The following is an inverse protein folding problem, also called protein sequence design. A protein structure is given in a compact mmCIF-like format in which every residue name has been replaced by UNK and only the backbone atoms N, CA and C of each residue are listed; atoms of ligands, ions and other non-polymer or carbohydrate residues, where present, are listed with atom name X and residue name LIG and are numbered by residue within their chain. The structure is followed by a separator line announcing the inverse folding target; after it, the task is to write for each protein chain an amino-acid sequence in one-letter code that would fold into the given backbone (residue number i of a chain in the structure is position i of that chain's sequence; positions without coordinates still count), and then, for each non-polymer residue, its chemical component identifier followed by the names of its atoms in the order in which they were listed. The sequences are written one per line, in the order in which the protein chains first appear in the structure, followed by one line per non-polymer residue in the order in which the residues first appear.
data_IF_815783682402
#
_entry.id   IF_815783682402
#
_cell.length_a   1.000
_cell.length_b   1.000
_cell.length_c   1.000
_cell.angle_alpha   90.00
_cell.angle_beta   90.00
_cell.angle_gamma   90.00
#
_symmetry.space_group_name_H-M   'P 1'
#
loop_
_entity.id
_entity.type
_entity.pdbx_description
1 polymer ?
#
# COMPACT_ATOMS: atom_id res chain seq x y z
N UNK A 1 -12.52 -4.55 11.03
CA UNK A 1 -11.60 -3.59 10.08
C UNK A 1 -12.86 -4.02 8.44
N UNK A 2 -12.59 -2.93 7.33
CA UNK A 2 -12.85 -3.85 6.02
C UNK A 2 -12.10 -4.50 5.44
N UNK A 3 -12.62 -5.58 4.44
CA UNK A 3 -11.45 -6.18 3.87
C UNK A 3 -10.60 -5.09 2.76
N UNK A 4 -9.22 -4.89 3.11
CA UNK A 4 -8.64 -4.32 2.36
C UNK A 4 -7.61 -5.08 1.63
N UNK A 5 -7.88 -4.64 0.54
CA UNK A 5 -7.02 -5.51 -0.56
C UNK A 5 -5.74 -4.97 -1.54
N UNK A 6 -4.39 -5.66 -1.37
CA UNK A 6 -3.43 -5.80 -2.39
C UNK A 6 -3.90 -4.60 -3.42
N UNK A 7 -3.25 -3.78 -3.92
CA UNK A 7 -3.07 -2.84 -5.39
C UNK A 7 -3.35 -3.49 -6.45
N UNK A 8 -4.41 -3.79 -7.20
CA UNK A 8 -4.41 -4.26 -8.59
C UNK A 8 -3.30 -3.93 -9.75
N UNK A 9 -3.03 -2.04 -9.29
CA UNK A 9 -2.67 -0.97 -10.33
C UNK A 9 -1.12 -0.95 -10.75
N UNK A 10 -0.84 -0.63 -12.06
CA UNK A 10 0.65 -0.32 -11.87
C UNK A 10 0.73 0.83 -12.59
N UNK A 11 2.29 1.66 -12.49
CA UNK A 11 2.35 3.09 -12.67
C UNK A 11 2.74 2.82 -14.08
N UNK A 12 2.05 3.56 -15.08
CA UNK A 12 2.46 4.14 -16.47
C UNK A 12 3.42 5.53 -16.72
N UNK A 13 4.43 5.23 -17.17
CA UNK A 13 5.47 6.39 -17.44
C UNK A 13 4.63 7.44 -19.05
N UNK A 14 5.30 8.66 -18.97
CA UNK A 14 5.20 9.23 -20.31
C UNK A 14 5.80 8.82 -21.34
N UNK A 15 5.99 9.06 -22.37
CA UNK A 15 6.62 8.24 -23.17
C UNK A 15 8.10 8.56 -23.68
N UNK A 16 8.43 10.19 -23.07
CA UNK A 16 9.70 11.01 -23.35
C UNK A 16 10.44 10.82 -21.91
N UNK A 17 11.34 9.64 -21.69
CA UNK A 17 11.91 9.94 -20.13
C UNK A 17 12.80 8.51 -20.43
N UNK A 18 14.03 8.96 -20.10
CA UNK A 18 15.30 8.17 -19.95
C UNK A 18 16.02 7.39 -18.96
N UNK A 19 15.29 7.47 -18.11
CA UNK A 19 15.59 6.99 -16.54
C UNK A 19 15.35 5.20 -16.75
N UNK A 20 15.93 4.58 -16.28
CA UNK A 20 15.86 2.95 -15.69
C UNK A 20 14.73 3.38 -14.68
N UNK A 21 13.41 3.18 -14.47
CA UNK A 21 12.56 3.12 -13.39
C UNK A 21 11.33 2.70 -14.27
N UNK A 22 11.14 1.19 -14.59
CA UNK A 22 9.82 0.80 -14.35
C UNK A 22 9.81 -0.57 -13.50
N UNK A 23 8.98 -0.70 -12.41
CA UNK A 23 8.56 -2.10 -11.76
C UNK A 23 7.26 -2.91 -12.28
N UNK A 24 7.58 -3.74 -13.29
CA UNK A 24 6.66 -4.54 -13.83
C UNK A 24 6.29 -6.04 -12.62
N UNK A 25 5.20 -5.32 -11.87
CA UNK A 25 5.10 -6.54 -10.64
C UNK A 25 3.98 -7.35 -11.14
N UNK A 26 4.16 -8.44 -11.93
CA UNK A 26 3.54 -9.62 -11.64
C UNK A 26 3.48 -10.33 -10.81
N UNK A 27 2.17 -10.83 -10.88
CA UNK A 27 1.95 -11.87 -9.77
C UNK A 27 2.32 -13.54 -11.00
N UNK A 28 3.72 -13.59 -11.34
CA UNK A 28 3.41 -14.68 -12.60
C UNK A 28 3.63 -16.26 -11.53
N UNK A 29 2.13 -16.65 -11.37
CA UNK A 29 1.66 -17.62 -10.93
C UNK A 29 2.67 -18.50 -12.52
N UNK A 30 3.53 -18.43 -13.15
CA UNK A 30 4.18 -19.33 -14.33
C UNK A 30 4.44 -20.65 -13.78
N UNK A 31 3.84 -21.88 -13.85
CA UNK A 31 4.38 -22.86 -14.07
C UNK A 31 5.63 -23.49 -14.97
N UNK A 32 6.79 -23.75 -14.24
CA UNK A 32 8.06 -23.50 -14.68
C UNK A 32 8.28 -24.17 -16.66
N UNK A 33 7.13 -24.63 -16.48
CA UNK A 33 6.75 -25.48 -18.26
C UNK A 33 7.02 -23.92 -19.52
N UNK A 34 6.13 -22.91 -18.79
CA UNK A 34 5.61 -21.88 -19.49
C UNK A 34 7.15 -20.62 -19.69
N UNK A 35 8.16 -20.76 -18.24
CA UNK A 35 9.12 -19.98 -18.12
C UNK A 35 10.45 -20.66 -19.55
N UNK A 36 10.41 -21.96 -19.29
CA UNK A 36 11.78 -22.51 -20.21
C UNK A 36 10.97 -22.37 -22.06
N UNK A 37 9.99 -22.24 -22.48
CA UNK A 37 9.64 -21.69 -23.75
C UNK A 37 10.00 -20.37 -24.02
N UNK A 38 10.62 -19.36 -23.13
CA UNK A 38 11.63 -18.18 -23.57
C UNK A 38 12.61 -18.36 -23.33
N UNK A 39 13.16 -19.27 -22.76
CA UNK A 39 14.39 -19.43 -22.14
C UNK A 39 14.73 -18.85 -21.32
N UNK A 40 13.78 -18.59 -20.42
CA UNK A 40 14.02 -18.16 -19.22
C UNK A 40 14.18 -19.35 -17.91
N UNK A 41 15.56 -18.92 -17.55
CA UNK A 41 15.95 -19.74 -16.70
C UNK A 41 15.99 -19.28 -15.03
N UNK A 42 15.41 -18.57 -14.59
CA UNK A 42 15.14 -17.61 -13.20
C UNK A 42 14.35 -16.55 -13.43
N UNK A 43 13.33 -16.50 -12.64
CA UNK A 43 12.77 -14.83 -12.97
C UNK A 43 13.13 -14.62 -11.14
N UNK A 44 13.79 -13.33 -10.76
CA UNK A 44 13.54 -12.67 -9.17
C UNK A 44 12.54 -11.60 -9.64
N UNK A 45 10.96 -12.49 -8.99
CA UNK A 45 10.18 -11.43 -9.12
C UNK A 45 10.70 -10.03 -8.03
N UNK A 46 10.18 -9.21 -8.33
CA UNK A 46 10.68 -8.35 -7.18
C UNK A 46 9.44 -8.90 -5.80
N UNK A 47 9.60 -9.66 -5.05
CA UNK A 47 9.04 -10.13 -4.04
C UNK A 47 9.08 -8.24 -3.14
N UNK A 48 7.87 -7.56 -3.68
CA UNK A 48 7.88 -6.62 -2.54
C UNK A 48 7.61 -7.11 -1.03
N UNK A 49 7.84 -6.74 -0.03
CA UNK A 49 7.61 -7.49 1.13
C UNK A 49 6.80 -6.23 1.53
N UNK A 50 5.53 -7.25 1.49
CA UNK A 50 4.00 -6.25 1.39
C UNK A 50 3.97 -5.70 2.68
N UNK A 51 4.51 -6.36 3.75
CA UNK A 51 4.54 -5.94 4.97
C UNK A 51 5.23 -5.17 5.08
N UNK A 52 6.14 -4.90 5.00
CA UNK A 52 7.50 -3.97 4.72
C UNK A 52 7.18 -2.63 4.81
N UNK A 53 5.99 -2.78 2.84
CA UNK A 53 5.95 -1.37 2.74
C UNK A 53 4.55 -1.31 3.04
N UNK A 54 3.24 -2.06 3.87
CA UNK A 54 2.43 -1.83 4.63
C UNK A 54 2.76 -0.74 5.66
N UNK A 55 4.01 -1.41 6.53
CA UNK A 55 4.41 -0.30 7.70
C UNK A 55 4.94 0.68 7.54
N UNK A 56 5.53 0.93 6.26
CA UNK A 56 5.93 2.21 5.51
C UNK A 56 4.66 3.04 5.46
N UNK A 57 3.49 2.63 4.66
CA UNK A 57 2.87 3.39 4.52
C UNK A 57 1.86 3.50 6.31
N UNK A 58 1.86 2.86 6.52
CA UNK A 58 1.21 2.32 8.26
C UNK A 58 2.20 3.62 9.14
N UNK A 59 3.08 3.75 8.91
CA UNK A 59 4.34 5.03 9.24
C UNK A 59 3.67 6.43 9.03
N UNK A 60 3.82 6.59 7.48
CA UNK A 60 3.27 7.57 6.77
C UNK A 60 2.34 8.36 7.39
N UNK A 61 0.80 7.54 7.98
CA UNK A 61 -0.08 7.44 7.88
C UNK A 61 -0.27 8.38 9.43
N UNK A 62 -0.23 7.62 10.35
CA UNK A 62 0.04 7.67 11.99
C UNK A 62 0.99 8.99 11.83
N UNK A 63 2.06 9.36 11.37
CA UNK A 63 3.04 10.63 11.50
C UNK A 63 2.13 11.79 11.21
N UNK A 64 1.14 11.33 9.88
CA UNK A 64 0.59 12.98 9.64
C UNK A 64 -0.85 13.21 9.89
N UNK A 65 -1.82 11.55 10.58
CA UNK A 65 -2.89 11.67 11.46
C UNK A 65 -2.48 11.84 12.81
N UNK A 66 -1.58 11.92 13.18
CA UNK A 66 -0.84 13.00 14.88
C UNK A 66 -1.13 14.12 14.86
N UNK A 67 -0.08 14.74 13.99
CA UNK A 67 -0.11 15.88 13.59
C UNK A 67 -1.29 16.83 13.46
N UNK A 68 -2.66 16.30 12.58
CA UNK A 68 -3.26 16.73 12.17
C UNK A 68 -4.70 16.45 13.29
N UNK A 69 -4.80 15.33 14.06
CA UNK A 69 -5.63 15.22 15.00
C UNK A 69 -5.13 15.61 16.49
N UNK A 70 -3.33 15.98 16.89
CA UNK A 70 -3.06 16.75 18.03
C UNK A 70 -2.62 15.42 18.93
N UNK A 71 -1.63 15.64 19.65
CA UNK A 71 -0.94 14.58 20.40
C UNK A 71 -2.05 13.89 22.02
N UNK A 72 -2.99 14.56 22.16
CA UNK A 72 -3.92 14.37 23.41
C UNK A 72 -5.12 13.06 23.32
N UNK A 73 -5.65 13.30 22.67
CA UNK A 73 -6.79 12.69 22.00
C UNK A 73 -6.45 11.34 21.22
N UNK A 74 -5.74 10.87 20.62
CA UNK A 74 -5.19 9.54 19.77
C UNK A 74 -4.68 8.30 20.15
N UNK A 75 -5.29 7.77 20.36
CA UNK A 75 -4.82 6.42 20.43
C UNK A 75 -4.83 5.80 19.15
N UNK A 76 -3.05 5.67 19.00
CA UNK A 76 -2.94 5.30 18.05
C UNK A 76 -2.93 3.42 17.36
N UNK A 77 -4.04 2.63 16.74
CA UNK A 77 -3.97 1.20 16.49
C UNK A 77 -3.14 0.86 15.49
N UNK A 78 -2.24 1.23 14.87
CA UNK A 78 -1.20 0.55 13.99
C UNK A 78 0.35 0.80 14.50
N UNK A 79 0.61 1.29 16.30
CA UNK A 79 1.34 1.48 16.43
C UNK A 79 2.56 0.05 16.34
N UNK A 80 1.95 -1.07 17.10
CA UNK A 80 2.18 -2.29 16.87
C UNK A 80 2.72 -2.61 15.88
N UNK A 81 1.37 -2.95 15.01
CA UNK A 81 2.09 -3.21 13.61
C UNK A 81 2.88 -2.42 13.15
N UNK A 82 3.05 -1.05 13.15
CA UNK A 82 5.02 -0.41 12.43
C UNK A 82 5.84 -0.62 12.98
N UNK A 83 6.16 -0.82 14.83
CA UNK A 83 7.42 -1.84 15.33
C UNK A 83 7.19 -3.06 15.43
N UNK A 84 6.56 -3.92 14.82
CA UNK A 84 6.61 -5.70 14.92
C UNK A 84 7.47 -6.14 13.89
N UNK A 85 8.29 -6.86 14.33
CA UNK A 85 9.37 -6.93 13.27
C UNK A 85 9.09 -8.71 12.80
N UNK A 86 9.08 -8.37 11.50
CA UNK A 86 8.52 -9.44 10.40
C UNK A 86 9.24 -10.33 9.79
N UNK A 87 10.10 -11.28 10.40
CA UNK A 87 11.17 -12.11 9.58
C UNK A 87 10.92 -12.58 7.83
N UNK A 88 11.81 -12.85 7.53
CA UNK A 88 11.34 -13.28 6.26
C UNK A 88 10.64 -14.98 5.90
N UNK A 89 10.23 -14.89 4.90
CA UNK A 89 9.79 -16.67 4.98
C UNK A 89 8.73 -16.58 5.95
N UNK A 90 8.16 -15.59 6.83
CA UNK A 90 6.40 -15.74 7.38
C UNK A 90 6.01 -14.98 7.08
N UNK A 91 4.61 -15.79 6.50
CA UNK A 91 3.25 -15.11 5.96
C UNK A 91 2.73 -14.10 7.00
N UNK A 92 3.17 -12.91 7.31
CA UNK A 92 1.74 -12.22 8.37
C UNK A 92 0.93 -11.83 7.38
N UNK A 93 -0.67 -12.65 7.53
CA UNK A 93 -1.52 -11.82 6.63
C UNK A 93 -2.28 -10.96 7.51
N UNK A 94 -2.38 -10.73 8.60
CA UNK A 94 -2.60 -9.73 9.76
C UNK A 94 -2.45 -7.87 9.11
N UNK A 95 -1.48 -7.62 7.96
CA UNK A 95 -1.48 -6.32 7.89
C UNK A 95 -2.63 -5.61 6.95
N UNK A 96 -3.25 -6.40 5.93
CA UNK A 96 -4.34 -5.90 5.93
C UNK A 96 -5.81 -5.54 6.76
N UNK A 97 -5.25 -6.02 7.85
CA UNK A 97 -6.75 -5.67 8.78
C UNK A 97 -6.17 -4.11 9.15
N UNK A 98 -4.78 -3.48 8.73
CA UNK A 98 -4.40 -1.94 9.35
C UNK A 98 -4.13 -1.27 7.87
N UNK A 99 -4.05 -1.70 6.63
CA UNK A 99 -3.51 -1.62 5.42
C UNK A 99 -4.25 -1.77 4.27
N UNK A 100 -4.64 -1.38 3.21
CA UNK A 100 -4.97 -1.64 2.28
C UNK A 100 -5.63 -0.68 1.02
N UNK A 101 -6.13 -1.14 -0.17
CA UNK A 101 -7.13 -0.60 -0.79
C UNK A 101 -8.82 -0.98 -0.79
N UNK A 102 -9.48 0.28 -1.23
CA UNK A 102 -10.82 0.36 -1.43
C UNK A 102 -10.78 -0.55 -3.23
N UNK A 103 -11.89 -1.94 -2.73
CA UNK A 103 -11.90 -2.41 -3.78
C UNK A 103 -12.89 -1.65 -4.66
N UNK A 104 -12.73 -1.38 -6.33
CA UNK A 104 -13.24 -0.41 -7.44
C UNK A 104 -13.14 1.08 -7.18
N UNK A 105 -12.17 1.76 -6.33
CA UNK A 105 -12.12 3.40 -5.90
C UNK A 105 -10.82 3.44 -7.03
N UNK A 106 -10.94 3.32 -8.21
CA UNK A 106 -9.58 4.13 -8.94
C UNK A 106 -9.77 5.61 -8.88
N UNK A 107 -9.05 6.36 -8.77
CA UNK A 107 -8.38 7.71 -8.53
C UNK A 107 -7.90 7.66 -9.70
N UNK A 108 -8.22 8.91 -10.47
CA UNK A 108 -7.79 9.35 -11.96
C UNK A 108 -5.98 9.50 -10.92
N UNK A 109 -5.07 9.94 -12.22
CA UNK A 109 -3.91 10.97 -11.58
C UNK A 109 -3.86 12.15 -11.60
N UNK A 110 -3.31 12.78 -10.57
CA UNK A 110 -2.78 14.37 -9.93
C UNK A 110 -1.72 14.99 -10.53
N UNK A 111 -1.83 16.41 -10.29
CA UNK A 111 -0.46 16.94 -10.58
C UNK A 111 0.59 16.55 -9.44
N UNK A 112 -0.13 16.02 -8.29
CA UNK A 112 1.15 16.07 -7.15
C UNK A 112 1.78 14.54 -7.06
N UNK A 113 3.04 14.50 -6.98
CA UNK A 113 3.72 13.23 -6.90
C UNK A 113 3.19 12.25 -5.88
N UNK A 114 2.64 13.03 -4.36
CA UNK A 114 2.38 12.19 -3.26
C UNK A 114 1.08 13.10 -2.72
N UNK A 115 -0.13 12.46 -2.70
CA UNK A 115 -1.00 12.65 -1.68
C UNK A 115 -1.43 12.23 -0.38
N UNK A 116 -1.64 12.71 0.21
CA UNK A 116 -2.19 12.25 2.05
C UNK A 116 -3.41 12.99 2.43
N UNK A 117 -4.63 12.25 2.47
CA UNK A 117 -5.88 12.76 2.80
C UNK A 117 -6.31 12.87 4.40
N UNK A 118 -6.82 13.24 5.24
CA UNK A 118 -7.16 13.11 6.61
C UNK A 118 -8.98 13.35 6.63
N UNK A 119 -9.49 11.70 7.07
CA UNK A 119 -10.71 12.36 7.78
C UNK A 119 -10.95 11.12 8.37
N UNK A 120 -12.18 10.44 8.23
CA UNK A 120 -12.76 9.54 9.04
C UNK A 120 -13.81 8.29 8.04
N UNK A 121 -13.31 7.01 8.31
CA UNK A 121 -14.24 5.79 8.06
C UNK A 121 -15.21 5.30 8.65
N UNK A 122 -16.05 5.24 8.27
CA UNK A 122 -17.26 4.14 8.87
C UNK A 122 -17.38 2.41 8.24
N UNK A 123 -17.16 1.52 9.35
CA UNK A 123 -17.07 0.60 9.24
C UNK A 123 -17.74 -0.27 10.22
N UNK A 124 -18.80 -0.76 9.92
CA UNK A 124 -19.66 -1.87 10.89
C UNK A 124 -20.18 -0.59 12.04
N UNK A 125 -20.90 0.43 11.61
CA UNK A 125 -21.64 1.48 12.25
C UNK A 125 -20.45 2.04 13.27
N UNK A 126 -19.25 1.86 13.41
CA UNK A 126 -18.25 2.60 13.80
C UNK A 126 -17.50 3.22 13.31
N UNK A 127 -17.24 4.92 13.52
CA UNK A 127 -16.35 5.98 13.25
C UNK A 127 -14.87 6.02 13.74
N UNK A 128 -13.85 5.84 12.63
CA UNK A 128 -12.58 5.77 12.85
C UNK A 128 -12.40 6.49 12.20
N UNK A 129 -10.86 7.35 12.81
CA UNK A 129 -9.73 8.27 12.19
C UNK A 129 -9.11 7.63 11.26
N UNK A 130 -9.09 8.27 10.04
CA UNK A 130 -8.63 7.31 8.88
C UNK A 130 -7.90 8.45 7.87
N UNK A 131 -6.20 7.79 7.86
CA UNK A 131 -5.81 8.54 6.78
C UNK A 131 -5.86 7.73 5.23
N UNK A 132 -5.70 8.58 4.01
CA UNK A 132 -5.32 7.91 2.50
C UNK A 132 -4.25 8.22 2.26
N UNK A 133 -2.96 7.41 2.06
CA UNK A 133 -1.61 8.07 1.41
C UNK A 133 -1.77 7.11 0.09
N UNK A 134 -1.59 8.25 -0.65
CA UNK A 134 -1.62 7.62 -2.38
C UNK A 134 0.26 8.13 -3.00
N UNK A 135 1.35 7.06 -2.86
CA UNK A 135 2.39 7.33 -3.33
C UNK A 135 2.11 7.39 -4.76
N UNK A 136 3.08 8.36 -5.43
CA UNK A 136 3.19 8.51 -6.88
C UNK A 136 2.11 8.77 -7.92
N UNK A 137 0.81 9.69 -6.92
CA UNK A 137 -0.30 10.20 -7.14
C UNK A 137 -0.23 10.70 -8.87
N UNK A 138 0.90 11.38 -9.49
CA UNK A 138 0.50 11.73 -11.04
C UNK A 138 0.88 10.72 -12.03
N UNK A 139 1.18 9.33 -11.09
CA UNK A 139 1.26 7.93 -12.14
C UNK A 139 -0.15 7.20 -12.41
N UNK A 140 -0.96 7.22 -11.38
CA UNK A 140 -1.96 7.27 -11.17
C UNK A 140 -2.19 5.46 -10.15
N UNK A 141 -1.45 5.73 -9.26
CA UNK A 141 -0.74 4.84 -8.23
C UNK A 141 -2.02 4.68 -7.48
N UNK A 142 -2.98 3.74 -6.94
CA UNK A 142 -3.23 3.16 -6.13
C UNK A 142 -3.56 3.99 -4.47
N UNK A 143 -4.12 4.42 -4.33
CA UNK A 143 -4.68 4.93 -2.86
C UNK A 143 -4.73 3.69 -1.44
N UNK A 144 -3.95 3.79 -0.60
CA UNK A 144 -3.81 2.95 0.55
C UNK A 144 -4.34 3.85 1.55
N UNK A 145 -5.84 3.15 2.56
CA UNK A 145 -6.33 3.59 3.46
C UNK A 145 -5.65 2.76 4.50
N UNK A 146 -5.06 3.67 6.16
CA UNK A 146 -5.43 3.19 7.27
C UNK A 146 -5.88 4.06 8.25
N UNK A 147 -6.61 2.42 9.06
CA UNK A 147 -7.44 3.66 10.30
C UNK A 147 -6.38 3.41 10.95
N UNK A 148 -6.28 4.41 12.12
CA UNK A 148 -5.40 4.98 12.62
C UNK A 148 -5.39 5.27 13.97
N UNK A 149 -6.88 5.48 14.19
CA UNK A 149 -7.43 5.13 15.42
C UNK A 149 -9.04 5.11 15.40
N UNK A 150 -9.36 5.27 17.18
CA UNK A 150 -11.17 5.16 17.30
C UNK A 150 -11.43 6.41 17.87
#
# INVERSE_FOLDING_TARGET
MPNLYPASSYSRRSPHSDDLFNFQVFNVNAEPKYLRQYDLEGFSSQSIDLVRFCQMIAKIAVVYGTHYFGFDTFNPTVVDFVRTDFPPGNPATGHFANVGCLWRRKRLATESLHEIEVGEMRWQGKTMAAVRVQLFASYGMPSYYVTIGE
#
